data_IF_230273923428
#
_entry.id   IF_230273923428
#
_cell.length_a   1.000
_cell.length_b   1.000
_cell.length_c   1.000
_cell.angle_alpha   90.00
_cell.angle_beta   90.00
_cell.angle_gamma   90.00
#
_symmetry.space_group_name_H-M   'P 1'
#
loop_
_entity.id
_entity.type
_entity.pdbx_description
1 polymer ?
#
# COMPACT_ATOMS: atom_id res chain seq x y z
N UNK A 1 -4.30 -21.93 -32.91
CA UNK A 1 -3.10 -21.51 -31.92
C UNK A 1 -3.74 -21.13 -31.25
N UNK A 2 -3.13 -21.27 -29.79
CA UNK A 2 -3.92 -21.37 -28.39
C UNK A 2 -2.96 -19.66 -27.77
N UNK A 3 -4.17 -18.42 -27.97
CA UNK A 3 -3.57 -17.71 -27.47
C UNK A 3 -3.24 -17.25 -26.05
N UNK A 4 -2.26 -16.59 -26.14
CA UNK A 4 -1.48 -16.17 -24.89
C UNK A 4 -2.14 -15.27 -24.65
N UNK A 5 -2.89 -14.94 -23.59
CA UNK A 5 -3.31 -13.47 -22.84
C UNK A 5 -2.25 -12.95 -22.15
N UNK A 6 -0.99 -11.58 -22.71
CA UNK A 6 -0.21 -11.59 -21.49
C UNK A 6 -1.32 -10.39 -20.64
N UNK A 7 -0.66 -9.98 -19.52
CA UNK A 7 -1.31 -9.25 -18.69
C UNK A 7 -1.16 -7.47 -19.24
N UNK A 8 -2.16 -7.31 -19.20
CA UNK A 8 -2.03 -5.68 -19.59
C UNK A 8 -0.63 -4.99 -18.82
N UNK A 9 -0.36 -3.34 -19.29
CA UNK A 9 0.49 -2.83 -18.66
C UNK A 9 0.04 -1.99 -17.25
N UNK A 10 -1.34 -2.03 -17.28
CA UNK A 10 -1.58 -1.53 -15.97
C UNK A 10 -1.31 -2.45 -14.46
N UNK A 11 -1.16 -1.54 -13.44
CA UNK A 11 -0.75 -2.01 -12.15
C UNK A 11 -1.73 -2.78 -11.61
N UNK A 12 -1.92 -4.16 -11.04
CA UNK A 12 -2.98 -4.44 -10.42
C UNK A 12 -4.06 -3.72 -9.65
N UNK A 13 -4.95 -4.21 -8.94
CA UNK A 13 -5.89 -3.41 -7.97
C UNK A 13 -4.90 -3.66 -6.62
N UNK A 14 -3.91 -4.52 -6.23
CA UNK A 14 -3.32 -4.65 -5.34
C UNK A 14 -2.61 -4.14 -5.18
N UNK A 15 -1.47 -4.10 -6.29
CA UNK A 15 -0.85 -3.35 -6.10
C UNK A 15 -1.25 -1.45 -5.97
N UNK A 16 -1.84 -1.37 -6.89
CA UNK A 16 -2.43 0.58 -6.79
C UNK A 16 -2.93 0.24 -5.16
N UNK A 17 -3.83 -0.55 -4.58
CA UNK A 17 -4.23 -0.51 -2.91
C UNK A 17 -3.30 -0.67 -2.30
N UNK A 18 -2.05 -1.33 -2.44
CA UNK A 18 -1.22 -0.95 -1.71
C UNK A 18 -0.12 0.24 -1.83
N UNK A 19 0.01 0.41 -2.72
CA UNK A 19 1.12 2.10 -3.30
C UNK A 19 -0.06 3.35 -2.39
N UNK A 20 -1.62 3.55 -2.50
CA UNK A 20 -2.35 4.29 -1.80
C UNK A 20 -2.43 4.14 -0.43
N UNK A 21 -2.56 2.93 0.42
CA UNK A 21 -2.46 2.44 1.73
C UNK A 21 -1.03 2.98 2.34
N UNK A 22 0.03 2.73 1.49
CA UNK A 22 1.66 3.39 1.59
C UNK A 22 1.75 4.93 1.91
N UNK A 23 0.97 5.48 0.82
CA UNK A 23 0.98 7.28 0.67
C UNK A 23 0.14 7.68 2.08
N UNK A 24 -0.93 6.74 1.95
CA UNK A 24 -1.81 7.41 3.39
C UNK A 24 -1.24 7.59 4.60
N UNK A 25 -0.66 6.52 5.16
CA UNK A 25 0.20 5.88 6.22
C UNK A 25 1.37 6.88 5.98
N UNK A 26 1.96 7.27 4.88
CA UNK A 26 2.99 8.71 5.31
C UNK A 26 2.35 9.72 5.17
N UNK A 27 1.19 10.48 4.89
CA UNK A 27 0.43 11.60 5.47
C UNK A 27 -0.18 11.24 6.79
N UNK A 28 -0.28 10.03 7.49
CA UNK A 28 -1.06 9.88 8.71
C UNK A 28 0.67 10.20 9.64
N UNK A 29 1.61 9.83 9.44
CA UNK A 29 2.66 9.97 10.36
C UNK A 29 3.17 11.53 10.08
N UNK A 30 3.03 12.38 9.19
CA UNK A 30 3.93 13.60 8.81
C UNK A 30 2.68 14.62 9.89
N UNK A 31 1.20 13.90 9.70
CA UNK A 31 0.26 14.58 11.10
C UNK A 31 0.84 14.09 12.39
N UNK A 32 1.17 12.82 13.03
CA UNK A 32 1.27 12.82 14.21
C UNK A 32 2.57 13.79 14.38
N UNK A 33 3.42 13.03 13.87
CA UNK A 33 5.25 13.91 14.14
C UNK A 33 4.99 15.60 14.07
N UNK A 34 4.36 15.93 13.48
CA UNK A 34 3.89 17.71 13.62
C UNK A 34 3.21 18.02 15.17
N UNK A 35 2.33 17.25 15.20
CA UNK A 35 1.10 17.48 16.32
C UNK A 35 2.10 17.21 17.61
N UNK A 36 2.61 15.91 17.15
CA UNK A 36 3.65 15.02 18.46
C UNK A 36 4.83 14.99 17.93
N UNK A 37 5.47 15.79 18.68
CA UNK A 37 7.30 15.62 18.10
C UNK A 37 8.05 13.89 18.70
N UNK A 38 7.24 13.71 19.81
CA UNK A 38 7.97 12.74 20.80
C UNK A 38 7.50 11.47 20.32
N UNK A 39 6.91 11.19 19.12
CA UNK A 39 6.69 10.37 17.65
C UNK A 39 7.00 10.29 17.22
N UNK A 40 8.61 10.80 16.51
CA UNK A 40 9.08 11.31 15.57
C UNK A 40 9.98 9.71 15.41
N UNK A 41 10.27 8.58 16.28
CA UNK A 41 10.79 7.82 16.21
C UNK A 41 10.65 6.39 14.87
N UNK A 42 11.63 6.87 14.13
CA UNK A 42 11.97 5.51 13.23
C UNK A 42 11.18 4.10 13.44
N UNK A 43 11.20 4.10 14.28
CA UNK A 43 11.17 2.60 14.96
C UNK A 43 9.69 2.07 15.11
N UNK A 44 8.95 3.26 15.32
CA UNK A 44 7.59 3.39 15.61
C UNK A 44 6.87 3.26 13.90
N UNK A 45 7.12 3.77 12.86
CA UNK A 45 6.68 4.36 11.87
C UNK A 45 7.06 3.30 10.80
N UNK A 46 8.22 2.66 10.60
CA UNK A 46 8.83 1.40 9.84
C UNK A 46 7.66 0.07 9.41
N UNK A 47 7.18 -0.72 10.75
CA UNK A 47 6.32 -1.34 10.32
C UNK A 47 4.82 -0.93 9.72
N UNK A 48 4.53 0.15 9.86
CA UNK A 48 3.67 0.65 9.24
C UNK A 48 2.94 0.22 8.15
N UNK A 49 3.82 0.92 7.15
CA UNK A 49 3.35 0.23 5.40
C UNK A 49 2.71 -1.30 5.22
N UNK A 50 3.96 -2.52 6.09
CA UNK A 50 3.89 -3.55 5.56
C UNK A 50 2.28 -4.10 6.19
N UNK A 51 1.88 -3.39 7.86
CA UNK A 51 0.93 -3.93 8.62
C UNK A 51 -0.48 -3.17 7.66
N UNK A 52 -0.43 -2.20 7.37
CA UNK A 52 -1.35 -1.53 6.54
C UNK A 52 -1.68 -2.08 5.12
N UNK A 53 -0.47 -2.42 4.20
CA UNK A 53 -0.06 -2.81 3.25
C UNK A 53 -1.10 -4.65 2.78
N UNK A 54 -0.41 -4.82 4.18
CA UNK A 54 -0.93 -6.34 3.92
C UNK A 54 -2.50 -6.30 4.63
N UNK A 55 -2.99 -5.33 5.56
CA UNK A 55 -4.08 -5.35 5.72
C UNK A 55 -5.03 -5.19 4.78
N UNK A 56 -5.00 -3.92 3.81
CA UNK A 56 -5.32 -3.55 2.68
C UNK A 56 -5.34 -4.43 1.86
N UNK A 57 -4.23 -5.35 1.54
CA UNK A 57 -4.37 -6.61 0.60
C UNK A 57 -5.22 -7.47 0.71
N UNK A 58 -5.66 -7.70 1.75
CA UNK A 58 -6.45 -8.63 2.22
C UNK A 58 -7.57 -8.72 1.54
N UNK A 59 -8.03 -7.36 2.24
CA UNK A 59 -9.48 -7.34 1.72
C UNK A 59 -9.59 -6.57 0.23
N UNK A 60 -8.23 -6.30 -0.59
CA UNK A 60 -8.65 -5.70 -2.12
C UNK A 60 -8.81 -7.12 -2.80
N UNK A 61 -9.93 -7.47 -3.30
CA UNK A 61 -10.17 -8.07 -4.58
C UNK A 61 -9.02 -7.83 -5.81
N UNK A 62 -8.42 -8.49 -5.81
CA UNK A 62 -7.65 -8.24 -7.47
C UNK A 62 -8.50 -9.01 -8.69
N UNK A 63 -8.59 -7.77 -9.15
CA UNK A 63 -8.26 -8.48 -11.05
C UNK A 63 -7.71 -9.30 -11.52
N UNK A 64 -7.80 -11.14 -12.14
CA UNK A 64 -6.94 -11.23 -13.16
C UNK A 64 -5.97 -9.97 -13.69
N UNK A 65 -5.28 -9.94 -13.97
CA UNK A 65 -4.40 -8.58 -15.14
C UNK A 65 -4.56 -9.95 -16.42
N UNK A 66 -5.37 -9.85 -17.11
CA UNK A 66 -6.08 -10.51 -18.25
C UNK A 66 -5.50 -9.54 -19.28
#
# INVERSE_FOLDING_TARGET
MRTVRQPGVLPTNKLTAAMVSASAAGIVKALVVHNFPDFADPAIWEPLPYVVGGLVGYFVKDKPNV
#
